data_IF_151202053627
#
_entry.id   IF_151202053627
#
_cell.length_a   1.000
_cell.length_b   1.000
_cell.length_c   1.000
_cell.angle_alpha   90.00
_cell.angle_beta   90.00
_cell.angle_gamma   90.00
#
_symmetry.space_group_name_H-M   'P 1'
#
loop_
_entity.id
_entity.type
_entity.pdbx_description
1 polymer ?
#
# COMPACT_ATOMS: atom_id res chain seq x y z
N UNK A 1 -50.44 36.96 64.80
CA UNK A 1 -49.54 38.24 65.80
C UNK A 1 -47.91 38.37 65.24
N UNK A 2 -48.08 39.10 64.96
CA UNK A 2 -46.61 39.93 64.81
C UNK A 2 -45.99 39.78 63.62
N UNK A 3 -45.53 40.97 63.10
CA UNK A 3 -44.44 41.26 61.78
C UNK A 3 -43.43 41.76 62.60
N UNK A 4 -42.11 41.99 62.15
CA UNK A 4 -42.19 43.24 61.17
C UNK A 4 -40.81 42.55 59.92
N UNK A 5 -40.92 43.11 58.88
CA UNK A 5 -40.05 43.93 58.58
C UNK A 5 -38.39 44.18 59.00
N UNK A 6 -37.60 44.26 57.90
CA UNK A 6 -36.39 45.63 57.49
C UNK A 6 -35.93 44.78 56.73
N UNK A 7 -35.35 45.87 55.62
CA UNK A 7 -34.61 46.57 55.17
C UNK A 7 -33.18 46.60 55.19
N UNK A 8 -32.67 46.51 53.79
CA UNK A 8 -30.95 46.89 53.95
C UNK A 8 -30.14 46.35 52.39
N UNK A 9 -30.48 47.35 51.45
CA UNK A 9 -29.54 47.68 50.05
C UNK A 9 -29.25 48.76 50.87
N UNK A 10 -27.52 49.36 50.34
CA UNK A 10 -26.32 48.94 49.34
C UNK A 10 -24.83 48.90 50.23
N UNK A 11 -24.76 48.49 49.38
CA UNK A 11 -22.92 49.17 49.17
C UNK A 11 -22.43 48.84 47.98
N UNK A 12 -21.88 49.84 47.38
CA UNK A 12 -21.33 49.89 46.23
C UNK A 12 -20.03 49.99 46.46
N UNK A 13 -19.09 48.98 45.75
CA UNK A 13 -17.47 49.21 45.11
C UNK A 13 -17.42 49.81 44.01
N UNK A 14 -17.09 50.39 42.88
CA UNK A 14 -16.96 50.54 41.68
C UNK A 14 -15.77 50.13 40.91
N UNK A 15 -15.67 49.85 39.45
CA UNK A 15 -14.36 49.50 38.78
C UNK A 15 -13.29 48.79 39.16
N UNK A 16 -12.94 47.82 38.12
CA UNK A 16 -12.28 47.48 37.23
C UNK A 16 -12.61 46.80 36.20
N UNK A 17 -12.80 47.06 34.80
CA UNK A 17 -12.62 45.99 33.17
C UNK A 17 -11.50 45.68 33.59
N UNK A 18 -11.28 44.21 33.04
CA UNK A 18 -10.69 43.62 31.89
C UNK A 18 -11.43 42.47 31.66
N UNK A 19 -12.26 42.66 30.01
CA UNK A 19 -12.35 41.56 29.54
C UNK A 19 -11.37 40.76 28.64
N UNK A 20 -11.53 39.31 28.63
CA UNK A 20 -11.02 38.47 27.88
C UNK A 20 -12.03 37.39 27.44
N UNK A 21 -12.82 38.17 26.74
CA UNK A 21 -13.55 36.93 26.01
C UNK A 21 -12.83 35.96 24.64
N UNK A 22 -11.54 34.67 24.89
CA UNK A 22 -11.73 34.24 23.76
C UNK A 22 -12.02 33.00 24.87
N UNK A 23 -13.05 32.31 23.69
CA UNK A 23 -13.62 30.99 23.72
C UNK A 23 -12.48 30.12 24.34
N UNK A 24 -13.05 29.39 25.56
CA UNK A 24 -12.67 27.66 24.94
C UNK A 24 -13.39 26.94 23.71
N UNK A 25 -12.21 26.87 22.52
CA UNK A 25 -12.69 26.21 21.76
C UNK A 25 -13.41 25.11 22.17
N UNK A 26 -14.41 24.64 22.19
CA UNK A 26 -15.30 23.63 22.22
C UNK A 26 -14.90 22.47 20.99
N UNK A 27 -13.99 21.67 21.13
CA UNK A 27 -13.17 20.72 20.05
C UNK A 27 -14.82 19.96 20.15
N UNK A 28 -15.49 20.15 19.40
CA UNK A 28 -16.58 19.05 18.55
C UNK A 28 -16.61 18.00 18.66
N UNK A 29 -16.53 17.10 19.34
CA UNK A 29 -16.15 15.82 19.50
C UNK A 29 -16.76 15.02 18.71
N UNK A 30 -17.28 15.01 17.43
CA UNK A 30 -18.30 14.46 16.20
C UNK A 30 -16.85 14.35 15.12
N UNK A 31 -15.63 15.65 15.37
CA UNK A 31 -14.32 15.62 14.84
C UNK A 31 -13.44 15.15 15.26
N UNK A 32 -13.02 14.47 16.44
CA UNK A 32 -12.32 14.01 16.99
C UNK A 32 -12.42 12.33 17.18
N UNK A 33 -13.64 11.58 17.25
CA UNK A 33 -14.17 10.66 17.04
C UNK A 33 -13.54 10.02 15.65
N UNK A 34 -14.01 11.32 14.50
CA UNK A 34 -13.96 11.12 13.36
C UNK A 34 -12.37 10.64 13.04
N UNK A 35 -11.47 11.30 13.73
CA UNK A 35 -10.01 10.62 13.38
C UNK A 35 -9.57 9.30 13.89
N UNK A 36 -9.89 8.79 15.22
CA UNK A 36 -9.59 8.10 15.93
C UNK A 36 -9.84 6.64 15.56
N UNK A 37 -11.15 6.89 14.71
CA UNK A 37 -11.27 5.36 13.59
C UNK A 37 -10.80 6.05 12.23
N UNK A 38 -9.07 5.87 12.72
CA UNK A 38 -7.79 5.65 11.76
C UNK A 38 -7.30 4.20 11.55
N UNK A 39 -7.71 3.34 11.06
CA UNK A 39 -6.46 2.27 10.02
C UNK A 39 -6.68 1.53 11.47
N UNK A 40 -7.65 0.61 12.37
CA UNK A 40 -7.49 -0.81 12.70
C UNK A 40 -6.75 -1.83 11.92
N UNK A 41 -5.36 -1.48 11.90
CA UNK A 41 -4.00 -2.65 11.49
C UNK A 41 -4.07 -3.04 9.81
N UNK A 42 -4.02 -1.91 8.98
CA UNK A 42 -3.23 -2.05 7.75
C UNK A 42 -1.94 -2.60 7.88
N UNK A 43 -1.66 -4.06 7.59
CA UNK A 43 -0.55 -4.39 6.85
C UNK A 43 0.44 -4.30 6.10
N UNK A 44 1.78 -3.36 6.12
CA UNK A 44 2.57 -2.95 4.66
C UNK A 44 3.20 -4.02 4.40
N UNK A 45 3.60 -5.01 5.57
CA UNK A 45 4.75 -6.10 5.30
C UNK A 45 3.83 -7.32 4.57
N UNK A 46 4.86 -7.90 3.84
CA UNK A 46 4.11 -9.55 2.52
C UNK A 46 4.32 -10.40 4.10
N UNK A 47 3.45 -11.42 3.73
CA UNK A 47 3.91 -12.32 4.28
C UNK A 47 4.89 -13.40 4.63
N UNK A 48 5.28 -14.07 5.90
CA UNK A 48 6.62 -15.04 5.91
C UNK A 48 6.63 -16.18 5.25
N UNK A 49 5.40 -16.80 4.66
CA UNK A 49 5.06 -18.07 4.24
C UNK A 49 6.09 -18.55 3.44
N UNK A 50 6.62 -17.69 2.58
CA UNK A 50 7.34 -17.72 1.50
C UNK A 50 8.85 -16.91 1.45
N UNK A 51 9.90 -17.07 1.20
CA UNK A 51 11.31 -16.32 1.41
C UNK A 51 11.89 -16.92 -0.03
N UNK A 52 11.82 -15.36 -0.81
CA UNK A 52 12.76 -15.77 -1.88
C UNK A 52 14.77 -16.26 -1.99
N UNK A 53 14.86 -17.10 -2.78
CA UNK A 53 16.27 -17.42 -3.26
C UNK A 53 16.94 -16.97 -3.93
N UNK A 54 16.36 -16.83 -5.11
CA UNK A 54 16.94 -15.83 -6.91
C UNK A 54 15.85 -15.38 -7.40
N UNK A 55 16.78 -14.36 -8.18
CA UNK A 55 15.36 -13.84 -9.12
C UNK A 55 16.24 -13.95 -10.56
N UNK A 56 15.59 -14.43 -11.71
CA UNK A 56 16.14 -14.24 -13.21
C UNK A 56 15.40 -13.41 -13.82
N UNK A 57 15.74 -12.08 -14.42
CA UNK A 57 15.40 -10.71 -14.52
C UNK A 57 15.94 -10.99 -15.64
N UNK A 58 15.06 -10.95 -17.32
CA UNK A 58 14.73 -10.18 -18.63
C UNK A 58 14.32 -9.53 -18.69
N UNK A 59 15.11 -8.31 -19.45
CA UNK A 59 14.33 -6.92 -19.47
C UNK A 59 14.61 -6.45 -20.70
N UNK A 60 13.75 -6.10 -21.95
CA UNK A 60 13.59 -5.45 -22.91
C UNK A 60 13.54 -3.52 -22.35
N UNK A 61 14.37 -2.82 -22.71
CA UNK A 61 14.26 -1.68 -21.64
C UNK A 61 13.16 -0.36 -22.57
N UNK A 62 13.44 -0.90 -23.95
CA UNK A 62 12.53 0.50 -24.42
C UNK A 62 12.30 0.11 -25.96
N UNK A 63 10.42 0.28 -25.57
CA UNK A 63 9.94 0.35 -27.18
C UNK A 63 9.36 1.41 -27.70
N UNK A 64 10.25 2.00 -28.47
CA UNK A 64 10.32 3.61 -29.03
C UNK A 64 9.05 3.90 -29.29
N UNK A 65 7.91 3.54 -29.69
CA UNK A 65 6.51 3.78 -30.30
C UNK A 65 5.70 4.42 -28.68
N UNK A 66 5.96 4.27 -27.82
CA UNK A 66 5.36 4.18 -26.44
C UNK A 66 5.75 4.44 -25.35
N UNK A 67 7.32 4.86 -25.23
CA UNK A 67 8.19 4.98 -24.10
C UNK A 67 7.53 3.42 -23.01
N UNK A 68 7.50 2.23 -23.32
CA UNK A 68 7.14 1.00 -22.04
C UNK A 68 8.47 0.04 -22.77
N UNK A 69 8.66 -0.81 -21.24
CA UNK A 69 9.31 -1.46 -21.12
C UNK A 69 8.71 -3.25 -21.26
N UNK A 70 9.26 -4.42 -21.61
CA UNK A 70 9.01 -5.57 -21.17
C UNK A 70 9.54 -6.39 -20.74
N UNK A 71 9.37 -7.04 -19.65
CA UNK A 71 9.97 -8.33 -19.40
C UNK A 71 9.67 -9.74 -18.95
N UNK A 72 10.21 -10.27 -18.28
CA UNK A 72 9.94 -11.61 -17.59
C UNK A 72 11.16 -11.85 -16.40
N UNK A 73 10.18 -12.50 -15.54
CA UNK A 73 11.13 -12.80 -14.15
C UNK A 73 10.34 -13.93 -13.30
N UNK A 74 11.89 -15.05 -13.61
CA UNK A 74 11.25 -15.79 -12.71
C UNK A 74 12.13 -16.00 -11.35
N UNK A 75 11.24 -15.99 -10.29
CA UNK A 75 11.20 -15.88 -8.99
C UNK A 75 11.72 -17.39 -8.14
N UNK A 76 12.92 -17.86 -7.98
CA UNK A 76 12.65 -18.93 -7.19
C UNK A 76 12.50 -18.84 -5.65
N UNK A 77 11.65 -19.61 -4.99
CA UNK A 77 11.42 -18.85 -3.29
C UNK A 77 11.52 -20.41 -2.17
N UNK A 78 11.37 -20.67 -1.06
CA UNK A 78 11.13 -21.42 -0.46
C UNK A 78 10.17 -21.41 0.36
N UNK A 79 9.33 -22.14 0.58
CA UNK A 79 7.94 -22.50 1.48
C UNK A 79 8.63 -22.58 2.63
N UNK A 80 8.53 -21.73 3.39
CA UNK A 80 8.66 -21.90 5.03
C UNK A 80 7.02 -21.71 6.02
N UNK A 81 6.26 -21.76 5.66
CA UNK A 81 5.19 -21.68 6.41
C UNK A 81 3.76 -22.55 5.14
N UNK A 82 3.05 -23.33 5.46
CA UNK A 82 1.72 -24.02 4.14
C UNK A 82 0.86 -22.77 3.92
N UNK A 83 0.99 -22.51 2.82
CA UNK A 83 0.34 -21.57 2.42
C UNK A 83 -0.57 -21.87 0.76
N UNK A 84 -1.68 -21.57 0.85
CA UNK A 84 -2.49 -21.57 -1.28
C UNK A 84 -2.05 -20.21 -1.54
N UNK A 85 -1.57 -19.49 -0.48
CA UNK A 85 -1.18 -17.73 -1.45
C UNK A 85 0.00 -17.33 -1.28
N UNK A 86 0.30 -16.66 -2.67
CA UNK A 86 1.54 -16.08 -2.82
C UNK A 86 1.26 -14.44 -3.18
N UNK A 87 2.15 -13.85 -2.27
CA UNK A 87 1.67 -12.16 -2.47
C UNK A 87 3.29 -11.88 -2.56
N UNK A 88 3.04 -10.66 -3.45
CA UNK A 88 4.10 -10.32 -4.00
C UNK A 88 4.02 -8.41 -4.10
N UNK A 89 4.85 -8.00 -4.20
CA UNK A 89 4.90 -6.30 -4.35
C UNK A 89 5.01 -6.60 -5.93
N UNK A 90 4.05 -5.52 -6.43
CA UNK A 90 3.80 -5.26 -7.78
C UNK A 90 3.07 -3.70 -8.00
N UNK A 91 3.83 -3.17 -8.79
CA UNK A 91 3.58 -1.51 -8.81
C UNK A 91 3.63 -1.01 -10.13
N UNK A 92 2.69 -0.18 -10.26
CA UNK A 92 2.36 0.01 -11.90
C UNK A 92 3.04 -0.43 -13.37
N UNK A 93 2.64 -2.01 -12.81
CA UNK A 93 2.87 -3.19 -13.77
C UNK A 93 1.73 -3.85 -14.59
N UNK A 94 1.78 -3.70 -15.80
CA UNK A 94 0.44 -4.97 -15.96
C UNK A 94 0.94 -6.03 -16.51
N UNK A 95 0.52 -6.99 -15.64
CA UNK A 95 1.13 -8.19 -15.83
C UNK A 95 0.33 -9.34 -16.63
N UNK A 96 1.05 -9.96 -17.34
CA UNK A 96 0.95 -10.76 -18.48
C UNK A 96 0.49 -12.23 -18.15
N UNK A 97 1.25 -13.26 -18.72
CA UNK A 97 1.29 -14.50 -18.58
C UNK A 97 2.24 -14.49 -16.98
N UNK A 98 1.82 -15.81 -16.65
CA UNK A 98 2.34 -15.76 -15.21
C UNK A 98 1.77 -17.43 -14.86
N UNK A 99 3.24 -17.82 -14.31
CA UNK A 99 2.89 -19.47 -13.52
C UNK A 99 3.96 -20.15 -12.36
N UNK A 100 3.23 -20.86 -11.82
CA UNK A 100 4.09 -21.78 -10.59
C UNK A 100 4.20 -22.76 -10.97
N UNK A 101 5.86 -23.46 -10.62
CA UNK A 101 6.37 -24.74 -10.77
C UNK A 101 6.84 -25.21 -9.75
N UNK A 102 6.80 -26.45 -9.33
CA UNK A 102 7.25 -26.87 -8.14
C UNK A 102 8.79 -27.02 -8.70
N UNK A 103 10.07 -26.97 -8.54
CA UNK A 103 11.62 -26.96 -8.51
C UNK A 103 11.76 -28.28 -8.69
N UNK A 104 11.58 -29.08 -8.08
CA UNK A 104 11.28 -30.94 -8.14
C UNK A 104 10.96 -31.34 -9.29
N UNK A 105 11.04 -31.97 -10.02
CA UNK A 105 10.62 -31.96 -11.84
C UNK A 105 9.58 -33.26 -10.89
N UNK A 106 8.88 -33.84 -10.31
CA UNK A 106 8.03 -34.92 -9.61
C UNK A 106 6.68 -34.15 -9.81
N UNK A 107 6.29 -32.62 -9.59
CA UNK A 107 4.92 -32.32 -9.02
C UNK A 107 4.61 -31.91 -10.42
N UNK A 108 3.58 -31.91 -10.73
CA UNK A 108 2.83 -31.10 -11.59
C UNK A 108 2.40 -29.71 -11.21
N UNK A 109 2.82 -28.51 -12.75
CA UNK A 109 2.58 -27.33 -12.12
C UNK A 109 1.24 -27.01 -11.34
N UNK A 110 1.95 -25.81 -10.44
CA UNK A 110 0.87 -25.26 -9.16
C UNK A 110 -0.58 -25.16 -10.39
N UNK A 111 -2.21 -25.55 -9.93
CA UNK A 111 -3.34 -24.69 -10.84
C UNK A 111 -3.14 -23.52 -9.44
N UNK A 112 -3.85 -22.16 -10.10
CA UNK A 112 -4.28 -21.03 -9.88
C UNK A 112 -5.59 -20.32 -9.99
N UNK A 113 -6.11 -20.27 -8.97
CA UNK A 113 -7.47 -19.69 -9.04
C UNK A 113 -8.15 -18.36 -9.96
N UNK A 114 -8.33 -18.43 -10.70
CA UNK A 114 -8.30 -17.20 -11.68
C UNK A 114 -7.27 -16.04 -11.88
N UNK A 115 -7.65 -15.03 -12.21
CA UNK A 115 -6.41 -13.95 -12.32
C UNK A 115 -5.60 -13.58 -11.25
N UNK A 116 -3.98 -13.18 -11.21
CA UNK A 116 -3.63 -12.24 -10.36
C UNK A 116 -4.33 -10.91 -9.47
N UNK A 117 -4.92 -10.55 -8.63
CA UNK A 117 -5.49 -9.27 -7.98
C UNK A 117 -4.31 -8.91 -7.10
N UNK A 118 -4.09 -7.69 -7.99
CA UNK A 118 -3.58 -6.45 -7.59
C UNK A 118 -4.21 -5.17 -6.44
N UNK A 119 -3.85 -5.16 -5.25
CA UNK A 119 -4.48 -4.20 -4.61
C UNK A 119 -3.45 -3.01 -4.75
N UNK A 120 -4.69 -2.28 -5.04
CA UNK A 120 -4.44 -0.81 -5.67
C UNK A 120 -6.00 -0.09 -4.80
N UNK A 121 -6.74 -0.47 -4.76
CA UNK A 121 -7.83 0.55 -4.42
C UNK A 121 -8.27 0.53 -2.91
N UNK A 122 -7.23 -0.06 -2.12
CA UNK A 122 -6.98 0.60 -0.43
C UNK A 122 -6.49 1.94 -0.33
N UNK A 123 -7.13 2.82 0.60
CA UNK A 123 -6.49 4.25 1.09
C UNK A 123 -4.90 3.70 0.82
N UNK A 124 -4.44 2.56 1.55
CA UNK A 124 -3.08 2.63 2.33
C UNK A 124 -2.05 2.18 0.97
N UNK A 125 -2.37 1.96 -0.25
CA UNK A 125 -1.79 1.89 -1.73
C UNK A 125 -0.88 0.73 -1.42
N UNK A 126 -1.20 -0.22 -1.44
CA UNK A 126 -0.21 -1.78 -0.89
C UNK A 126 0.64 -2.21 -1.42
N UNK A 127 0.52 -1.68 -3.35
CA UNK A 127 1.44 -2.63 -4.26
C UNK A 127 1.16 -4.06 -3.90
N UNK A 128 0.48 -4.29 -3.66
CA UNK A 128 0.15 -5.82 -3.55
C UNK A 128 -0.36 -6.68 -5.08
N UNK A 129 0.54 -7.65 -5.24
CA UNK A 129 -0.02 -8.75 -5.89
C UNK A 129 -0.07 -9.77 -5.50
N UNK A 130 -1.21 -10.20 -5.62
CA UNK A 130 -1.85 -12.02 -4.63
C UNK A 130 -2.19 -13.04 -6.12
N UNK A 131 -1.87 -14.09 -5.66
CA UNK A 131 -2.08 -15.16 -6.63
C UNK A 131 -2.47 -16.36 -5.28
N UNK A 132 -3.68 -16.91 -6.09
CA UNK A 132 -4.82 -17.60 -5.55
C UNK A 132 -4.49 -19.00 -5.58
N UNK A 133 -4.26 -20.40 -4.90
CA UNK A 133 -3.39 -21.17 -5.63
C UNK A 133 -4.77 -22.16 -4.97
N UNK A 134 -5.07 -23.77 -6.28
CA UNK A 134 -5.54 -24.06 -5.88
C UNK A 134 -5.57 -25.40 -4.52
N UNK A 135 -4.35 -24.94 -4.31
CA UNK A 135 -3.79 -26.32 -3.61
C UNK A 135 -2.66 -25.49 -2.66
N UNK A 136 -2.51 -25.92 -1.44
CA UNK A 136 -1.17 -25.41 -0.85
C UNK A 136 0.25 -26.39 -1.46
N UNK A 137 0.99 -24.67 -1.54
CA UNK A 137 2.14 -25.30 -1.47
C UNK A 137 2.74 -26.02 -0.42
N UNK A 138 3.92 -27.27 -0.98
CA UNK A 138 4.66 -27.86 -0.06
C UNK A 138 5.84 -27.01 0.78
N UNK A 139 5.56 -27.42 2.60
CA UNK A 139 6.44 -26.76 3.41
C UNK A 139 7.64 -27.62 2.94
N UNK A 140 8.77 -26.33 3.06
CA UNK A 140 10.09 -26.98 2.55
C UNK A 140 10.63 -27.39 0.70
N UNK A 141 9.99 -27.11 0.45
CA UNK A 141 10.02 -27.64 -1.25
C UNK A 141 9.99 -25.90 -1.97
N UNK A 142 10.76 -25.86 -2.69
CA UNK A 142 11.18 -24.72 -3.63
C UNK A 142 10.13 -24.82 -5.08
N UNK A 143 10.02 -23.26 -5.22
CA UNK A 143 8.87 -23.59 -6.42
C UNK A 143 9.74 -22.47 -7.30
N UNK A 144 9.68 -22.18 -8.78
CA UNK A 144 9.75 -21.33 -9.52
C UNK A 144 8.10 -20.22 -10.07
N UNK A 145 8.50 -19.18 -9.68
CA UNK A 145 7.36 -17.93 -9.75
C UNK A 145 7.32 -17.47 -10.70
N UNK A 146 6.88 -17.44 -12.04
CA UNK A 146 7.22 -17.24 -13.33
C UNK A 146 6.10 -15.49 -13.62
N UNK A 147 6.64 -14.69 -14.27
CA UNK A 147 5.49 -13.55 -14.59
C UNK A 147 6.02 -12.42 -16.17
N UNK A 148 5.65 -12.52 -17.06
CA UNK A 148 5.46 -11.35 -17.88
C UNK A 148 5.18 -10.36 -17.69
N UNK A 149 5.84 -9.26 -17.37
CA UNK A 149 5.09 -7.68 -17.06
C UNK A 149 5.56 -7.24 -18.61
N UNK A 150 4.99 -5.72 -18.07
CA UNK A 150 4.95 -4.37 -19.26
C UNK A 150 4.89 -3.53 -18.59
N UNK A 151 5.34 -2.56 -18.27
CA UNK A 151 5.68 -1.11 -18.13
C UNK A 151 6.08 0.09 -18.57
N UNK A 152 5.61 1.41 -17.89
CA UNK A 152 6.11 2.62 -18.44
C UNK A 152 6.87 3.10 -18.27
N UNK A 153 7.75 3.94 -19.10
CA UNK A 153 8.85 4.45 -18.83
C UNK A 153 8.41 5.83 -18.50
N UNK A 154 7.64 5.97 -16.60
CA UNK A 154 7.29 7.54 -16.37
C UNK A 154 8.51 8.71 -16.50
N UNK A 155 8.31 10.08 -16.51
CA UNK A 155 9.53 11.00 -16.24
C UNK A 155 9.34 11.52 -15.04
N UNK A 156 8.98 10.85 -14.05
CA UNK A 156 8.74 11.31 -12.14
C UNK A 156 9.93 10.62 -11.62
N UNK A 157 11.19 10.38 -12.28
CA UNK A 157 11.98 9.85 -11.46
C UNK A 157 11.72 8.73 -10.45
N UNK A 158 10.76 7.66 -10.60
CA UNK A 158 10.44 6.58 -9.91
C UNK A 158 11.09 5.53 -10.74
N UNK A 159 10.88 4.59 -10.17
CA UNK A 159 11.93 2.91 -10.43
C UNK A 159 12.50 3.11 -12.09
N UNK A 160 11.82 2.27 -12.81
CA UNK A 160 12.30 2.51 -14.26
C UNK A 160 11.90 3.46 -14.98
N UNK A 161 12.83 4.59 -14.86
CA UNK A 161 11.89 5.83 -15.78
C UNK A 161 12.95 6.13 -16.83
N UNK A 162 12.23 7.00 -17.78
CA UNK A 162 13.05 7.99 -19.16
C UNK A 162 13.56 9.10 -18.17
N UNK A 163 14.60 9.33 -18.78
CA UNK A 163 15.30 10.60 -19.16
C UNK A 163 16.01 11.46 -19.96
N UNK A 164 15.98 12.41 -19.88
CA UNK A 164 16.65 13.82 -21.59
C UNK A 164 17.84 14.21 -21.37
N UNK A 165 18.43 14.33 -22.30
CA UNK A 165 19.44 15.66 -22.34
C UNK A 165 19.42 16.82 -23.89
N UNK A 166 19.80 17.22 -23.54
CA UNK A 166 20.19 18.51 -24.56
C UNK A 166 21.31 18.50 -25.41
N UNK A 167 21.03 17.98 -26.54
CA UNK A 167 22.63 18.56 -27.46
C UNK A 167 22.30 19.49 -28.59
N UNK A 168 23.19 20.33 -29.22
CA UNK A 168 22.84 21.61 -29.98
C UNK A 168 21.72 22.12 -30.02
N UNK A 169 20.83 22.17 -28.85
CA UNK A 169 19.43 22.57 -28.95
C UNK A 169 18.33 21.95 -29.12
N UNK A 170 18.36 20.53 -29.42
CA UNK A 170 17.83 18.89 -29.80
C UNK A 170 17.12 18.55 -28.16
N UNK A 171 16.46 18.38 -27.67
CA UNK A 171 16.25 16.94 -26.62
C UNK A 171 16.19 15.81 -27.25
N UNK A 172 17.34 14.97 -26.68
CA UNK A 172 17.24 13.66 -27.13
C UNK A 172 17.22 12.86 -25.51
#
# INVERSE_FOLDING_TARGET
>A
MHSPVSMGTPRIILLTCVTALIGAAIANPHHAVAREKREAGVNYRLPTSISPISYVVYLVPFHPEQFRFTGNVTITVNVTELTDSVRLHANRLDIGSWGITNKVATELPVNVLGAPVTDNSTTADLHFLTLNLSRNLTLGQQYDISFNFTGTLEDDMYGFYRSSYTVDDEVR
#
